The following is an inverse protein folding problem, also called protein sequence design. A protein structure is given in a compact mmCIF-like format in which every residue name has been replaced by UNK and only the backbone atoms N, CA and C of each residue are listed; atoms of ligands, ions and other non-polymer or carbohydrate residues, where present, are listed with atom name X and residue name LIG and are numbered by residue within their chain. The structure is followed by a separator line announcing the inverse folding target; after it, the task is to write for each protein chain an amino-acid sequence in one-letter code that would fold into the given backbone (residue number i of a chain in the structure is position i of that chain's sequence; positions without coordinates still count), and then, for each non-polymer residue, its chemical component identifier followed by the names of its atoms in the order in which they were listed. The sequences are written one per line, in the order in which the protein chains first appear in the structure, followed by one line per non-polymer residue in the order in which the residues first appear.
data_IF_735200515267
#
_entry.id   IF_735200515267
#
_cell.length_a   1.000
_cell.length_b   1.000
_cell.length_c   1.000
_cell.angle_alpha   90.00
_cell.angle_beta   90.00
_cell.angle_gamma   90.00
#
_symmetry.space_group_name_H-M   'P 1'
#
loop_
_entity.id
_entity.type
_entity.pdbx_description
1 polymer ?
#
# COMPACT_ATOMS: atom_id res chain seq x y z
N UNK A 1 49.01 2.01 34.97
CA UNK A 1 48.03 1.20 35.33
C UNK A 1 47.03 2.31 34.98
N UNK A 2 46.15 2.83 33.95
CA UNK A 2 45.25 2.12 33.17
C UNK A 2 43.86 2.65 33.61
N UNK A 3 42.82 2.74 32.63
CA UNK A 3 41.49 2.85 32.86
C UNK A 3 40.59 4.20 33.15
N UNK A 4 41.58 5.52 32.29
CA UNK A 4 40.72 7.15 32.52
C UNK A 4 40.72 7.87 31.44
N UNK A 5 40.99 7.48 29.98
CA UNK A 5 40.87 8.53 28.84
C UNK A 5 40.61 7.30 27.97
N UNK A 6 39.28 6.23 27.84
CA UNK A 6 38.71 5.83 26.74
C UNK A 6 37.47 6.08 26.46
N UNK A 7 37.13 7.30 26.45
CA UNK A 7 35.80 8.08 26.38
C UNK A 7 35.43 9.03 24.96
N UNK A 8 36.54 9.30 24.98
CA UNK A 8 36.74 10.81 24.08
C UNK A 8 37.12 10.10 22.29
N UNK A 9 37.39 8.81 22.14
CA UNK A 9 37.95 8.59 20.56
C UNK A 9 36.42 7.95 20.46
N UNK A 10 35.02 8.33 20.29
CA UNK A 10 33.93 8.23 19.29
C UNK A 10 34.30 9.08 18.30
N UNK A 11 35.38 8.29 16.92
CA UNK A 11 35.04 8.80 16.14
C UNK A 11 33.95 9.48 15.58
N UNK A 12 33.91 11.17 14.59
CA UNK A 12 32.70 11.48 14.38
C UNK A 12 32.37 10.81 13.25
N UNK A 13 33.23 9.55 12.63
CA UNK A 13 32.42 8.41 11.70
C UNK A 13 31.59 7.68 12.78
N UNK A 14 31.22 7.35 13.59
CA UNK A 14 30.50 6.81 14.46
C UNK A 14 29.27 7.58 14.65
N UNK A 15 28.69 8.76 14.38
CA UNK A 15 27.98 9.32 14.64
C UNK A 15 27.26 9.46 13.32
N UNK A 16 27.88 9.36 12.24
CA UNK A 16 27.70 9.42 10.77
C UNK A 16 26.62 7.89 10.34
N UNK A 17 26.81 7.09 11.26
CA UNK A 17 25.92 5.43 11.19
C UNK A 17 25.01 5.35 11.69
N UNK A 18 24.75 6.35 12.41
CA UNK A 18 23.52 6.12 13.38
C UNK A 18 22.17 6.55 12.64
N UNK A 19 22.58 7.94 11.96
CA UNK A 19 21.94 8.60 11.11
C UNK A 19 21.29 8.27 9.88
N UNK A 20 21.48 6.74 9.24
CA UNK A 20 20.82 6.06 8.25
C UNK A 20 20.30 4.57 8.56
N UNK A 21 20.18 4.77 9.64
CA UNK A 21 19.32 3.92 11.02
C UNK A 21 17.47 4.00 11.43
N UNK A 22 17.40 5.17 11.08
CA UNK A 22 16.04 5.69 11.29
C UNK A 22 15.16 5.54 9.90
N UNK A 23 16.36 6.13 8.75
CA UNK A 23 15.84 6.61 7.40
C UNK A 23 14.60 5.30 6.86
N UNK A 24 15.07 3.80 7.26
CA UNK A 24 15.19 2.70 6.70
C UNK A 24 13.79 2.62 7.31
N UNK A 25 13.06 2.91 8.44
CA UNK A 25 11.98 2.50 9.40
C UNK A 25 10.98 3.57 9.00
N UNK A 26 10.98 4.29 8.28
CA UNK A 26 10.21 5.22 7.48
C UNK A 26 9.06 4.84 6.48
N UNK A 27 9.70 4.18 5.79
CA UNK A 27 9.04 3.68 4.46
C UNK A 27 9.40 4.57 3.21
N UNK A 28 8.81 4.06 1.98
CA UNK A 28 9.05 4.47 1.12
C UNK A 28 7.50 5.01 0.61
N UNK A 29 6.89 5.88 0.43
CA UNK A 29 6.02 6.33 -0.81
C UNK A 29 5.85 5.89 -2.39
N UNK A 30 4.62 4.68 -1.93
CA UNK A 30 4.70 3.68 -3.16
C UNK A 30 3.09 4.59 -3.89
N UNK A 31 2.55 3.53 -4.98
CA UNK A 31 1.11 3.91 -5.69
C UNK A 31 1.16 2.95 -6.22
N UNK A 32 -0.59 2.39 -6.12
CA UNK A 32 -0.61 1.49 -7.78
C UNK A 32 -1.84 2.13 -7.67
N UNK A 33 -2.18 1.35 -8.92
CA UNK A 33 -3.90 1.55 -9.51
C UNK A 33 -4.17 0.33 -10.82
N UNK A 34 -5.40 0.63 -10.44
CA UNK A 34 -6.43 -0.25 -11.33
C UNK A 34 -6.98 0.46 -12.07
N UNK A 35 -7.12 -0.71 -13.56
CA UNK A 35 -8.16 0.33 -14.58
C UNK A 35 -9.23 -1.00 -15.16
N UNK A 36 -10.45 -0.73 -15.21
CA UNK A 36 -10.94 -2.05 -15.88
C UNK A 36 -12.44 -1.91 -16.42
N UNK A 37 -13.69 -2.80 -16.77
CA UNK A 37 -14.36 -2.89 -17.28
C UNK A 37 -15.64 -3.84 -16.20
N UNK A 38 -16.21 -3.88 -15.85
CA UNK A 38 -17.17 -4.41 -15.23
C UNK A 38 -18.16 -5.05 -15.46
N UNK A 39 -18.19 -6.36 -16.04
CA UNK A 39 -19.48 -6.60 -16.99
C UNK A 39 -20.68 -7.45 -16.24
N UNK A 40 -21.71 -8.01 -16.59
CA UNK A 40 -22.64 -8.52 -15.55
C UNK A 40 -22.97 -9.18 -17.24
N UNK A 41 -23.30 -10.75 -17.39
CA UNK A 41 -23.43 -11.12 -18.16
C UNK A 41 -24.04 -10.37 -19.76
N UNK A 42 -22.74 -9.45 -20.21
CA UNK A 42 -22.28 -9.03 -21.19
C UNK A 42 -23.11 -7.57 -21.38
N UNK A 43 -23.60 -7.10 -20.12
CA UNK A 43 -24.32 -5.77 -19.82
C UNK A 43 -23.23 -5.39 -18.67
N UNK A 44 -22.91 -4.18 -18.89
CA UNK A 44 -22.32 -3.26 -17.96
C UNK A 44 -22.98 -3.71 -16.01
N UNK A 45 -22.27 -3.91 -15.45
CA UNK A 45 -22.37 -4.10 -14.26
C UNK A 45 -22.68 -3.04 -13.53
N UNK A 46 -24.40 -3.53 -12.76
CA UNK A 46 -24.92 -2.11 -11.69
C UNK A 46 -24.43 -2.84 -10.40
N UNK A 47 -24.63 -1.66 -9.37
CA UNK A 47 -24.25 -1.75 -7.91
C UNK A 47 -23.35 -1.92 -7.72
N UNK A 48 -22.46 -1.74 -8.21
CA UNK A 48 -20.84 -2.78 -8.12
C UNK A 48 -20.01 -1.50 -7.53
N UNK A 49 -19.75 -1.96 -5.97
CA UNK A 49 -19.04 -1.33 -4.70
C UNK A 49 -17.47 -1.72 -4.84
N UNK A 50 -16.09 -0.46 -5.46
CA UNK A 50 -15.10 -1.43 -5.36
C UNK A 50 -13.95 -0.70 -4.09
N UNK A 51 -13.32 -1.20 -3.50
CA UNK A 51 -12.10 -1.60 -2.33
C UNK A 51 -11.08 -2.27 -3.00
N UNK A 52 -9.89 -0.77 -3.01
CA UNK A 52 -8.58 -1.01 -2.81
C UNK A 52 -7.84 -0.84 -1.67
N UNK A 53 -7.55 -2.11 -0.89
CA UNK A 53 -6.83 -2.57 0.14
C UNK A 53 -5.20 -3.02 -0.16
N UNK A 54 -4.75 -2.45 0.83
CA UNK A 54 -3.09 -2.95 1.26
C UNK A 54 -3.02 -4.22 2.38
N UNK A 55 -2.31 -5.14 1.76
CA UNK A 55 -2.47 -6.19 2.94
C UNK A 55 -1.40 -6.30 3.87
N UNK A 56 -1.51 -6.58 5.15
CA UNK A 56 -0.17 -6.43 5.77
C UNK A 56 -0.60 -7.47 6.72
N UNK A 57 0.37 -8.03 7.70
CA UNK A 57 0.38 -9.14 8.16
C UNK A 57 -0.15 -8.77 9.84
N UNK A 58 -0.63 -6.93 10.11
CA UNK A 58 -1.29 -6.64 11.40
C UNK A 58 -2.72 -6.45 10.73
N UNK A 59 -2.47 -5.53 9.66
CA UNK A 59 -3.85 -5.13 9.87
C UNK A 59 -3.87 -4.66 8.25
N UNK A 60 -4.92 -4.88 7.32
CA UNK A 60 -4.94 -4.44 6.34
C UNK A 60 -5.85 -2.86 5.61
N UNK A 61 -4.85 -2.31 5.61
CA UNK A 61 -5.20 -0.83 5.19
C UNK A 61 -6.38 -0.19 4.06
N UNK A 62 -7.29 0.25 4.19
CA UNK A 62 -8.10 0.97 3.17
C UNK A 62 -7.31 2.08 2.40
N UNK A 63 -7.42 1.70 0.77
CA UNK A 63 -6.25 2.71 0.05
C UNK A 63 -7.65 4.10 -0.20
N UNK A 64 -8.35 2.97 -1.01
CA UNK A 64 -9.40 3.59 -1.70
C UNK A 64 -10.66 2.44 -1.69
N UNK A 65 -12.15 3.77 -1.56
CA UNK A 65 -13.60 3.19 -2.25
C UNK A 65 -13.47 4.10 -3.83
N UNK A 66 -14.38 3.32 -4.32
CA UNK A 66 -14.64 3.75 -5.68
C UNK A 66 -16.28 3.03 -6.15
N UNK A 67 -16.88 3.15 -7.29
CA UNK A 67 -18.01 2.79 -8.10
C UNK A 67 -17.49 2.93 -9.82
N UNK A 68 -17.81 1.91 -10.55
CA UNK A 68 -17.81 1.82 -12.01
C UNK A 68 -18.70 3.18 -12.45
N UNK A 69 -18.37 3.30 -13.47
CA UNK A 69 -19.18 4.44 -14.03
C UNK A 69 -20.19 3.84 -14.62
N UNK A 70 -21.60 4.49 -15.58
CA UNK A 70 -22.58 3.96 -15.86
C UNK A 70 -22.31 2.93 -16.98
N UNK A 71 -21.27 2.91 -17.73
CA UNK A 71 -20.91 1.91 -18.59
C UNK A 71 -19.81 0.84 -18.37
N UNK A 72 -19.89 0.61 -16.91
CA UNK A 72 -19.17 -0.37 -16.21
C UNK A 72 -17.59 0.31 -15.71
N UNK A 73 -17.22 1.30 -16.68
CA UNK A 73 -15.72 1.44 -16.53
C UNK A 73 -15.56 1.52 -14.93
N UNK A 74 -13.75 1.77 -14.68
CA UNK A 74 -13.93 2.55 -13.19
C UNK A 74 -11.91 2.39 -13.40
N UNK A 75 -11.35 3.25 -12.86
CA UNK A 75 -10.06 3.95 -12.27
C UNK A 75 -9.95 3.84 -11.07
N UNK A 76 -9.45 3.04 -10.09
CA UNK A 76 -9.64 3.25 -9.23
C UNK A 76 -7.74 3.10 -8.58
N UNK A 77 -7.38 4.06 -7.62
CA UNK A 77 -5.33 4.20 -7.30
C UNK A 77 -5.33 4.60 -5.88
N UNK A 78 -4.65 3.76 -5.57
CA UNK A 78 -4.14 5.08 -3.57
C UNK A 78 -2.81 4.80 -3.98
N UNK A 79 -2.29 5.16 -2.39
CA UNK A 79 -1.08 5.74 -2.01
C UNK A 79 -0.85 5.14 -0.88
N UNK A 80 0.64 4.33 -0.26
CA UNK A 80 1.24 4.38 1.42
C UNK A 80 2.58 4.46 1.21
N UNK A 81 2.71 4.83 2.36
CA UNK A 81 4.10 4.91 2.57
C UNK A 81 4.67 3.73 3.92
N UNK A 82 5.43 2.74 3.17
CA UNK A 82 5.82 1.60 4.15
C UNK A 82 7.41 0.91 3.53
N UNK A 83 7.81 0.40 4.37
CA UNK A 83 9.53 -0.36 4.39
C UNK A 83 9.39 -1.49 3.30
N UNK A 84 8.36 -1.49 2.76
CA UNK A 84 8.03 -2.93 2.08
C UNK A 84 7.31 -2.64 0.85
N UNK A 85 7.25 -3.69 -0.39
CA UNK A 85 6.43 -3.44 -1.65
C UNK A 85 4.89 -3.41 -1.27
N UNK A 86 3.99 -2.57 -1.26
CA UNK A 86 2.63 -2.39 -1.54
C UNK A 86 2.24 -3.88 -1.96
N UNK A 87 1.27 -4.54 -1.32
CA UNK A 87 0.54 -5.39 -1.04
C UNK A 87 -1.04 -5.41 -1.98
N UNK A 88 -1.50 -5.14 -3.41
CA UNK A 88 -3.11 -4.47 -3.33
C UNK A 88 -3.50 -5.72 -3.29
N UNK A 89 -5.16 -5.32 -2.72
CA UNK A 89 -5.45 -6.04 -2.82
C UNK A 89 -7.13 -5.55 -3.43
N UNK A 90 -7.69 -5.92 -4.33
CA UNK A 90 -8.98 -4.94 -5.56
C UNK A 90 -10.10 -6.17 -5.15
N UNK A 91 -10.82 -5.57 -4.16
CA UNK A 91 -11.93 -6.34 -3.43
C UNK A 91 -13.76 -5.92 -4.55
N UNK A 92 -14.20 -6.58 -4.93
CA UNK A 92 -14.90 -6.41 -6.04
C UNK A 92 -16.11 -7.19 -5.27
N UNK A 93 -17.01 -5.84 -4.71
CA UNK A 93 -18.56 -5.92 -4.15
C UNK A 93 -19.68 -6.04 -5.46
N UNK A 94 -20.47 -7.16 -5.60
CA UNK A 94 -21.72 -7.43 -6.84
C UNK A 94 -22.86 -7.85 -5.98
N UNK A 95 -23.79 -7.46 -6.96
CA UNK A 95 -25.10 -8.76 -6.80
C UNK A 95 -25.37 -9.06 -8.19
N UNK A 96 -24.06 -9.63 -9.06
CA UNK A 96 -24.46 -10.53 -10.33
C UNK A 96 -24.14 -11.94 -9.78
N UNK A 97 -25.14 -12.35 -10.39
CA UNK A 97 -25.35 -13.92 -10.38
C UNK A 97 -24.90 -14.45 -11.44
N UNK A 98 -24.18 -15.68 -11.25
CA UNK A 98 -23.42 -16.61 -12.34
C UNK A 98 -24.74 -17.06 -12.83
N UNK A 99 -24.21 -17.33 -14.50
CA UNK A 99 -25.06 -18.24 -15.51
C UNK A 99 -25.06 -19.51 -14.86
N UNK A 100 -26.37 -20.12 -14.39
CA UNK A 100 -26.32 -21.68 -14.69
C UNK A 100 -26.17 -22.07 -15.96
#
# INVERSE_FOLDING_TARGET
MRELIFLFLISPCYAFSLATFWDDLTGQKQSVGVKGRLLCKGKPAQNVYLELWERDSFSNWLLKKAQPDARGYFKIWGTDTEPTVIEPDLKIKHECRPKN
#
